data_IF_734050700037
#
_entry.id   IF_734050700037
#
_cell.length_a   1.000
_cell.length_b   1.000
_cell.length_c   1.000
_cell.angle_alpha   90.00
_cell.angle_beta   90.00
_cell.angle_gamma   90.00
#
_symmetry.space_group_name_H-M   'P 1'
#
loop_
_entity.id
_entity.type
_entity.pdbx_description
1 polymer ?
#
# COMPACT_ATOMS: atom_id res chain seq x y z
N UNK A 1 -22.37 -12.28 9.31
CA UNK A 1 -21.94 -10.80 9.83
C UNK A 1 -21.47 -10.58 8.63
N UNK A 2 -21.18 -9.27 8.31
CA UNK A 2 -20.46 -8.90 7.00
C UNK A 2 -19.43 -8.38 7.44
N UNK A 3 -18.25 -8.98 7.05
CA UNK A 3 -17.11 -8.17 7.49
C UNK A 3 -16.88 -6.57 6.73
N UNK A 4 -16.00 -5.88 7.74
CA UNK A 4 -15.51 -4.17 7.83
C UNK A 4 -15.43 -4.47 6.10
N UNK A 5 -15.24 -2.55 5.74
CA UNK A 5 -14.57 -2.59 4.42
C UNK A 5 -12.71 -2.61 4.58
N UNK A 6 -12.78 -2.28 6.18
CA UNK A 6 -11.43 -2.27 6.44
C UNK A 6 -10.53 -3.80 6.36
N UNK A 7 -11.32 -4.89 7.37
CA UNK A 7 -11.04 -6.20 7.59
C UNK A 7 -10.77 -6.63 5.91
N UNK A 8 -11.37 -6.35 4.59
CA UNK A 8 -11.29 -6.82 3.55
C UNK A 8 -10.41 -6.36 2.73
N UNK A 9 -9.98 -5.14 3.09
CA UNK A 9 -8.89 -4.23 2.65
C UNK A 9 -7.53 -4.99 3.72
N UNK A 10 -7.81 -5.69 4.73
CA UNK A 10 -6.69 -5.88 6.19
C UNK A 10 -6.23 -7.34 4.73
N UNK A 11 -7.12 -8.04 4.95
CA UNK A 11 -7.10 -9.69 4.34
C UNK A 11 -6.12 -9.29 3.00
N UNK A 12 -6.82 -8.87 1.96
CA UNK A 12 -5.89 -8.78 0.79
C UNK A 12 -4.35 -7.91 0.91
N UNK A 13 -3.97 -7.07 1.97
CA UNK A 13 -2.66 -6.80 2.08
C UNK A 13 -1.92 -8.07 3.10
N UNK A 14 -2.61 -8.98 3.69
CA UNK A 14 -1.52 -10.34 4.60
C UNK A 14 -1.58 -10.82 3.01
N UNK A 15 -2.49 -11.55 1.94
CA UNK A 15 -1.93 -11.74 0.77
C UNK A 15 -0.88 -11.40 0.18
N UNK A 16 -1.10 -10.28 -0.40
CA UNK A 16 0.23 -9.74 -1.36
C UNK A 16 1.40 -9.98 0.05
N UNK A 17 1.65 -9.22 1.49
CA UNK A 17 2.48 -9.51 2.39
C UNK A 17 2.95 -10.98 2.15
N UNK A 18 1.98 -11.84 2.57
CA UNK A 18 2.37 -13.65 2.20
C UNK A 18 3.28 -13.70 1.15
N UNK A 19 2.68 -13.31 -0.29
CA UNK A 19 3.09 -13.92 -1.46
C UNK A 19 4.47 -13.06 -1.61
N UNK A 20 4.78 -11.89 -1.41
CA UNK A 20 5.98 -10.72 -1.83
C UNK A 20 6.98 -11.17 -0.43
N UNK A 21 6.65 -12.19 0.46
CA UNK A 21 7.06 -12.12 1.77
C UNK A 21 8.04 -10.87 2.56
N UNK A 22 6.62 -10.45 2.30
CA UNK A 22 7.06 -8.94 2.78
C UNK A 22 6.51 -9.07 4.48
N UNK A 23 6.78 -8.12 5.78
CA UNK A 23 6.90 -7.76 6.99
C UNK A 23 5.53 -7.91 7.22
N UNK A 24 5.07 -9.28 8.29
CA UNK A 24 3.85 -9.03 8.99
C UNK A 24 3.80 -9.31 10.62
N UNK A 25 3.93 -8.06 11.15
CA UNK A 25 3.86 -8.40 12.62
C UNK A 25 2.70 -9.10 13.51
N UNK A 26 2.69 -9.78 14.41
CA UNK A 26 1.34 -9.88 14.98
C UNK A 26 1.01 -9.41 16.22
N UNK A 27 1.96 -8.76 16.36
CA UNK A 27 1.78 -7.23 17.56
C UNK A 27 2.64 -5.91 17.36
N UNK A 28 2.07 -4.89 18.20
CA UNK A 28 3.25 -3.50 17.51
C UNK A 28 4.81 -4.27 18.19
N UNK A 29 4.56 -5.01 19.36
CA UNK A 29 5.72 -5.27 19.86
C UNK A 29 7.04 -6.03 19.14
N UNK A 30 6.59 -6.38 17.94
CA UNK A 30 7.88 -7.05 16.92
C UNK A 30 8.04 -6.56 15.78
N UNK A 31 7.03 -4.95 15.68
CA UNK A 31 7.37 -4.00 14.57
C UNK A 31 9.25 -3.34 14.90
N UNK A 32 9.38 -3.33 13.60
CA UNK A 32 11.19 -2.92 13.55
C UNK A 32 11.57 -1.76 13.20
N UNK A 33 12.12 -1.20 13.61
CA UNK A 33 12.68 0.30 12.61
C UNK A 33 13.08 0.26 11.22
N UNK A 34 13.79 -0.84 11.49
CA UNK A 34 14.18 -0.91 9.74
C UNK A 34 13.27 -0.96 8.80
N UNK A 35 12.38 -1.51 9.16
CA UNK A 35 11.38 -1.92 8.07
C UNK A 35 10.28 -1.12 7.90
N UNK A 36 10.41 0.14 9.07
CA UNK A 36 9.71 1.31 8.68
C UNK A 36 10.28 2.60 7.83
N UNK A 37 11.61 2.57 7.36
CA UNK A 37 12.19 2.96 6.61
C UNK A 37 11.95 2.78 5.01
N UNK A 38 11.49 1.81 4.74
CA UNK A 38 11.03 1.28 3.68
C UNK A 38 9.73 1.94 3.44
N UNK A 39 8.94 1.48 4.41
CA UNK A 39 7.17 1.99 4.50
C UNK A 39 7.17 3.75 4.55
N UNK A 40 8.31 4.37 5.26
CA UNK A 40 8.51 5.65 5.07
C UNK A 40 8.93 6.10 3.46
N UNK A 41 9.60 5.62 2.42
CA UNK A 41 9.91 5.86 1.13
C UNK A 41 8.31 5.24 0.19
N UNK A 42 7.42 4.46 0.34
CA UNK A 42 6.68 3.93 -0.19
C UNK A 42 5.23 4.78 -0.05
N UNK A 43 5.08 5.22 1.18
CA UNK A 43 4.19 6.43 1.65
C UNK A 43 4.76 7.54 1.02
N UNK A 44 5.77 8.27 1.09
CA UNK A 44 6.23 9.15 0.38
C UNK A 44 5.83 9.15 -1.46
N UNK A 45 6.30 8.33 -1.56
CA UNK A 45 6.63 8.18 -3.32
C UNK A 45 4.75 8.02 -3.57
N UNK A 46 4.38 6.93 -3.37
CA UNK A 46 2.76 7.04 -3.78
C UNK A 46 1.67 8.40 -3.29
N UNK A 47 2.29 9.11 -2.38
CA UNK A 47 1.45 10.25 -1.54
C UNK A 47 2.17 11.55 -2.75
N UNK A 48 3.46 11.20 -3.30
CA UNK A 48 3.89 12.46 -4.45
C UNK A 48 3.30 12.11 -5.87
N UNK A 49 3.02 11.08 -5.84
CA UNK A 49 2.14 10.70 -7.36
C UNK A 49 0.83 11.18 -7.30
N UNK A 50 0.23 10.62 -6.38
CA UNK A 50 -1.15 11.73 -5.67
C UNK A 50 -1.20 12.85 -5.74
N UNK A 51 -0.06 13.79 -5.52
CA UNK A 51 0.32 15.26 -5.15
C UNK A 51 0.18 15.92 -6.63
N UNK A 52 0.88 14.91 -7.61
CA UNK A 52 0.97 15.41 -8.86
C UNK A 52 0.01 15.33 -9.81
N UNK A 53 -1.05 14.31 -9.51
CA UNK A 53 -1.91 13.89 -10.07
C UNK A 53 -3.30 15.02 -10.66
N UNK A 54 -3.15 15.26 -11.90
CA UNK A 54 -3.98 16.27 -12.83
C UNK A 54 -5.97 15.83 -12.98
N UNK A 55 -5.81 14.60 -13.50
CA UNK A 55 -6.58 13.43 -13.87
C UNK A 55 -7.17 12.67 -13.28
N UNK A 56 -8.88 12.57 -13.04
CA UNK A 56 -9.33 11.82 -12.16
C UNK A 56 -9.06 10.35 -11.94
N UNK A 57 -8.76 9.93 -13.11
CA UNK A 57 -8.21 8.98 -12.42
C UNK A 57 -6.64 8.33 -11.76
N UNK A 58 -5.63 9.26 -12.41
CA UNK A 58 -4.84 9.47 -11.71
C UNK A 58 -4.49 9.61 -10.08
N UNK A 59 -5.90 10.46 -9.75
CA UNK A 59 -6.58 10.50 -8.33
C UNK A 59 -6.37 9.50 -7.91
N UNK A 60 -7.35 8.92 -8.45
CA UNK A 60 -7.99 7.85 -7.83
C UNK A 60 -6.83 6.66 -7.32
N UNK A 61 -5.91 6.14 -8.62
CA UNK A 61 -4.71 5.52 -8.29
C UNK A 61 -4.09 6.21 -7.28
N UNK A 62 -3.37 6.97 -7.17
CA UNK A 62 -2.76 7.76 -6.22
C UNK A 62 -3.32 7.71 -4.71
N UNK A 63 -4.51 7.99 -4.84
CA UNK A 63 -5.47 7.63 -3.49
C UNK A 63 -5.05 6.31 -2.90
N UNK A 64 -5.40 5.45 -3.73
CA UNK A 64 -5.77 3.68 -3.59
C UNK A 64 -4.38 3.36 -3.62
N UNK A 65 -3.31 3.55 -4.31
CA UNK A 65 -1.95 2.55 -3.96
C UNK A 65 -1.46 3.90 -2.81
N UNK A 66 -1.48 5.08 -2.26
CA UNK A 66 -1.47 5.36 -1.24
C UNK A 66 -2.45 4.62 0.38
N UNK A 67 -3.55 4.35 -0.02
CA UNK A 67 -4.13 3.82 1.11
C UNK A 67 -3.12 1.91 1.21
N UNK A 68 -2.95 1.50 0.05
CA UNK A 68 -2.75 0.14 0.06
C UNK A 68 -1.48 -0.01 0.92
N UNK A 69 -0.67 1.05 0.41
CA UNK A 69 0.64 1.25 1.54
C UNK A 69 0.35 1.48 3.10
N UNK A 70 -0.56 1.96 3.31
CA UNK A 70 -0.78 2.66 4.56
C UNK A 70 -1.32 1.53 5.22
N UNK A 71 -2.38 0.60 4.65
CA UNK A 71 -2.90 -0.86 5.22
C UNK A 71 -1.35 -1.83 5.50
N UNK A 72 -0.43 -1.78 4.43
CA UNK A 72 0.20 -2.31 4.59
C UNK A 72 1.34 -2.16 5.79
N UNK A 73 1.56 -1.24 5.65
CA UNK A 73 1.90 -0.18 6.76
C UNK A 73 1.87 -0.72 8.43
N UNK A 74 0.33 -1.26 8.73
CA UNK A 74 -0.08 -1.50 9.58
C UNK A 74 0.15 -2.80 10.52
N UNK A 75 0.11 -3.23 9.19
CA UNK A 75 0.27 -4.80 9.41
C UNK A 75 2.03 -4.76 9.74
N UNK A 76 2.77 -4.44 8.93
CA UNK A 76 4.13 -4.36 9.32
C UNK A 76 4.77 -3.78 10.62
N UNK A 77 4.16 -2.71 11.38
CA UNK A 77 3.62 -2.78 12.30
C UNK A 77 3.14 -3.11 13.74
N UNK A 78 1.94 -4.33 13.05
CA UNK A 78 1.15 -4.73 13.87
C UNK A 78 0.34 -3.73 14.84
N UNK A 79 -0.33 -3.08 14.04
CA UNK A 79 -1.39 -2.16 14.22
C UNK A 79 -2.71 -2.45 13.82
N UNK A 80 -3.88 -2.52 14.32
CA UNK A 80 -5.05 -2.43 13.71
C UNK A 80 -5.79 -1.08 13.99
N UNK A 81 -5.66 -0.50 13.11
CA UNK A 81 -6.23 0.86 13.15
C UNK A 81 -7.89 0.87 13.31
N UNK A 82 -8.72 -0.69 12.99
CA UNK A 82 -10.06 -0.01 12.96
C UNK A 82 -11.07 -0.65 14.26
N UNK A 83 -9.88 -0.48 15.11
CA UNK A 83 -10.89 -0.10 16.60
C UNK A 83 -11.70 0.53 16.97
N UNK A 84 -11.60 1.81 15.81
CA UNK A 84 -12.23 2.98 16.08
C UNK A 84 -13.49 3.47 14.86
N UNK A 85 -14.55 2.91 15.00
CA UNK A 85 -16.07 3.11 14.12
C UNK A 85 -15.61 4.68 14.00
N UNK A 86 -15.13 5.56 13.21
CA UNK A 86 -15.29 6.80 12.88
C UNK A 86 -16.87 7.28 12.39
N UNK A 87 -17.56 8.08 12.67
CA UNK A 87 -19.09 8.51 11.67
C UNK A 87 -18.83 8.88 10.33
N UNK A 88 -19.22 8.83 9.10
CA UNK A 88 -18.88 9.54 8.11
C UNK A 88 -18.81 10.79 7.67
N UNK A 89 -17.66 11.40 7.65
CA UNK A 89 -17.40 12.70 7.24
C UNK A 89 -18.82 13.37 6.71
N UNK A 90 -18.78 14.84 7.12
CA UNK A 90 -19.45 15.84 6.30
C UNK A 90 -19.02 15.78 4.87
N UNK A 91 -19.98 16.11 4.11
CA UNK A 91 -19.29 16.22 2.26
C UNK A 91 -19.30 17.89 2.47
N UNK A 92 -17.47 17.97 2.57
CA UNK A 92 -16.78 18.96 2.22
C UNK A 92 -16.22 19.23 1.29
N UNK A 93 -16.38 20.50 0.35
CA UNK A 93 -15.86 20.49 -0.83
C UNK A 93 -14.46 21.31 -0.84
N UNK A 94 -13.73 21.30 0.19
CA UNK A 94 -12.79 22.01 0.54
C UNK A 94 -11.05 21.26 -0.32
N UNK A 95 -10.73 22.22 -0.64
CA UNK A 95 -9.58 21.39 -2.12
C UNK A 95 -9.00 20.38 -1.20
N UNK A 96 -8.88 19.24 -1.30
CA UNK A 96 -8.99 17.94 -0.38
C UNK A 96 -7.27 17.78 -0.70
N UNK A 97 -6.59 18.17 -1.64
CA UNK A 97 -5.30 17.58 -1.67
C UNK A 97 -4.51 18.37 -0.23
N UNK A 98 -4.83 19.94 0.08
CA UNK A 98 -4.47 20.11 1.39
C UNK A 98 -4.19 19.68 2.83
N UNK A 99 -5.90 19.09 2.93
CA UNK A 99 -5.87 18.52 3.96
C UNK A 99 -5.39 17.41 4.49
N UNK A 100 -4.79 16.45 3.60
CA UNK A 100 -4.11 14.88 3.49
C UNK A 100 -2.48 15.31 3.90
N UNK A 101 -2.35 16.49 3.41
CA UNK A 101 -0.49 16.71 3.89
C UNK A 101 -0.25 16.72 5.68
N UNK A 102 -1.22 17.28 6.46
CA UNK A 102 -0.53 17.05 7.90
C UNK A 102 -0.35 15.30 8.54
N UNK A 103 -1.74 14.78 7.69
CA UNK A 103 -1.74 13.19 8.34
C UNK A 103 -0.33 12.56 7.75
N UNK A 104 -0.57 12.21 6.66
CA UNK A 104 0.89 11.81 5.84
C UNK A 104 1.95 12.23 6.34
N UNK A 105 2.36 13.84 6.69
CA UNK A 105 3.84 14.41 7.38
C UNK A 105 3.88 13.69 8.44
N UNK A 106 3.08 13.48 9.61
CA UNK A 106 2.66 12.83 10.58
C UNK A 106 3.13 11.17 10.85
N UNK A 107 2.26 10.59 9.67
CA UNK A 107 2.49 9.31 9.90
C UNK A 107 4.01 8.94 9.49
N UNK A 108 4.56 9.67 8.61
CA UNK A 108 5.84 9.59 8.17
C UNK A 108 6.97 10.19 9.09
N UNK A 109 6.65 11.22 9.87
CA UNK A 109 7.40 11.66 11.13
C UNK A 109 7.41 10.06 12.41
N UNK A 110 6.08 9.64 12.77
CA UNK A 110 5.95 8.24 13.44
C UNK A 110 6.56 7.48 13.39
N UNK A 111 7.05 7.11 11.65
CA UNK A 111 7.68 5.72 11.29
C UNK A 111 9.42 6.39 11.59
N UNK A 112 9.71 7.19 11.72
CA UNK A 112 11.00 8.03 11.73
C UNK A 112 11.40 8.22 13.07
N UNK A 113 10.48 8.22 13.94
CA UNK A 113 11.02 8.22 15.54
C UNK A 113 12.22 6.96 15.54
N UNK A 114 13.08 7.50 16.61
CA UNK A 114 13.83 6.39 17.13
C UNK A 114 13.54 5.55 17.87
N UNK A 115 12.16 5.54 18.66
CA UNK A 115 11.38 4.48 19.27
C UNK A 115 9.74 5.25 19.12
N UNK A 116 9.11 3.82 18.33
CA UNK A 116 8.23 3.99 17.96
C UNK A 116 6.93 3.69 19.04
N UNK A 117 5.76 4.77 18.78
CA UNK A 117 5.10 4.97 19.60
C UNK A 117 3.42 4.42 19.01
N UNK A 118 3.10 3.66 19.86
CA UNK A 118 1.45 2.49 19.29
C UNK A 118 0.55 3.86 19.15
N UNK A 119 0.40 4.71 20.62
CA UNK A 119 -0.76 5.48 19.92
C UNK A 119 -0.74 6.60 18.81
N UNK A 120 0.50 7.22 18.86
CA UNK A 120 1.12 7.88 17.70
C UNK A 120 0.63 7.43 16.59
N UNK A 121 1.50 5.98 16.26
CA UNK A 121 0.67 5.23 14.87
C UNK A 121 -0.25 5.13 14.65
N UNK A 122 -1.46 4.53 15.72
CA UNK A 122 -2.13 4.32 15.61
C UNK A 122 -3.34 5.25 15.24
N UNK A 123 -3.17 6.59 16.00
CA UNK A 123 -4.21 8.02 15.38
C UNK A 123 -3.82 8.25 13.78
N UNK A 124 -2.53 8.28 13.22
CA UNK A 124 -1.92 8.99 12.15
C UNK A 124 -2.55 7.36 11.11
N UNK A 125 -2.23 6.64 11.39
CA UNK A 125 -2.61 5.72 10.30
C UNK A 125 -4.28 5.49 10.01
N UNK A 126 -5.40 5.68 11.29
CA UNK A 126 -6.53 5.86 11.33
C UNK A 126 -6.81 6.69 10.33
N UNK A 127 -6.57 8.58 11.14
CA UNK A 127 -6.67 9.33 10.05
C UNK A 127 -6.73 9.53 8.72
N UNK A 128 -5.21 8.54 8.08
CA UNK A 128 -5.08 9.22 6.86
C UNK A 128 -6.25 7.57 5.79
N UNK A 129 -6.76 6.68 6.97
CA UNK A 129 -7.63 5.77 5.90
C UNK A 129 -9.28 5.97 6.21
N UNK A 130 -9.25 7.32 7.26
CA UNK A 130 -10.68 7.99 6.82
C UNK A 130 -10.57 8.68 6.07
N UNK A 131 -9.39 9.97 6.00
CA UNK A 131 -9.05 10.74 4.97
C UNK A 131 -8.92 10.36 3.35
N UNK A 132 -8.50 9.03 3.08
CA UNK A 132 -8.90 8.56 1.61
C UNK A 132 -10.09 8.01 1.54
N UNK A 133 -11.11 7.17 2.36
CA UNK A 133 -11.98 7.31 2.64
C UNK A 133 -13.61 8.01 2.07
N UNK A 134 -12.91 9.65 2.57
CA UNK A 134 -13.73 10.94 2.51
C UNK A 134 -13.43 11.20 1.30
N UNK A 135 -11.92 10.75 0.48
CA UNK A 135 -11.42 11.20 -0.68
C UNK A 135 -12.37 10.41 -1.49
N UNK A 136 -13.01 9.28 -1.39
CA UNK A 136 -13.36 8.60 -2.47
C UNK A 136 -15.12 8.63 -2.60
N UNK A 137 -15.41 9.53 -1.26
CA UNK A 137 -17.13 9.86 -1.37
C UNK A 137 -17.29 11.26 -2.28
N UNK A 138 -15.88 11.99 -1.79
CA UNK A 138 -15.66 13.20 -2.63
C UNK A 138 -15.38 13.03 -4.34
N UNK A 139 -14.61 12.03 -4.45
CA UNK A 139 -14.04 12.46 -6.17
C UNK A 139 -15.65 10.88 -6.82
N UNK A 140 -16.42 10.85 -5.93
CA UNK A 140 -17.50 9.92 -6.45
C UNK A 140 -17.17 8.39 -7.37
N UNK A 141 -15.55 7.68 -6.10
CA UNK A 141 -16.07 6.57 -6.60
C UNK A 141 -16.19 5.53 -5.65
N UNK A 142 -15.98 4.12 -5.68
CA UNK A 142 -15.90 3.24 -4.78
C UNK A 142 -14.50 2.73 -4.73
N UNK A 143 -13.94 2.82 -3.20
CA UNK A 143 -12.80 2.57 -2.64
C UNK A 143 -12.76 1.16 -2.13
N UNK A 144 -13.94 0.48 -2.54
CA UNK A 144 -13.52 -0.56 -2.68
C UNK A 144 -13.36 -1.58 -3.66
N UNK A 145 -13.92 -0.97 -4.85
CA UNK A 145 -13.99 -1.12 -5.86
C UNK A 145 -12.55 -1.29 -6.29
N UNK A 146 -11.87 0.46 -6.58
CA UNK A 146 -10.54 0.44 -6.36
C UNK A 146 -9.50 -0.19 -5.80
N UNK A 147 -9.39 -0.72 -4.71
CA UNK A 147 -8.84 -1.67 -3.66
C UNK A 147 -8.76 -3.11 -4.07
N UNK A 148 -10.10 -3.38 -4.71
CA UNK A 148 -10.07 -4.84 -5.52
C UNK A 148 -9.17 -4.82 -6.88
N UNK A 149 -9.40 -3.88 -7.42
CA UNK A 149 -8.71 -3.63 -8.54
C UNK A 149 -7.31 -3.54 -8.58
N UNK A 150 -6.61 -2.55 -7.96
CA UNK A 150 -5.23 -2.60 -7.22
C UNK A 150 -4.78 -3.76 -6.85
N UNK A 151 -5.34 -3.99 -5.91
CA UNK A 151 -4.88 -5.64 -5.53
C UNK A 151 -4.45 -6.51 -6.25
N UNK A 152 -5.82 -6.99 -7.25
CA UNK A 152 -4.94 -7.54 -8.29
C UNK A 152 -4.25 -7.30 -9.53
N UNK A 153 -3.95 -6.05 -10.01
CA UNK A 153 -2.78 -5.47 -10.60
C UNK A 153 -1.56 -6.26 -9.15
N UNK A 154 -1.85 -5.59 -8.49
CA UNK A 154 -0.07 -5.73 -7.63
C UNK A 154 0.45 -7.07 -7.40
N UNK A 155 -1.02 -8.32 -7.51
CA UNK A 155 -0.34 -9.91 -7.58
C UNK A 155 0.06 -10.45 -9.05
N UNK A 156 -0.26 -9.35 -10.01
CA UNK A 156 0.26 -10.01 -11.01
C UNK A 156 2.19 -9.64 -10.86
N UNK A 157 2.72 -9.23 -9.93
CA UNK A 157 3.74 -8.14 -10.04
C UNK A 157 4.32 -9.68 -10.09
N UNK A 158 4.01 -10.48 -9.64
CA UNK A 158 4.35 -12.80 -9.31
C UNK A 158 5.16 -12.96 -10.50
N UNK A 159 6.57 -12.92 -10.93
CA UNK A 159 6.72 -13.46 -11.93
C UNK A 159 7.01 -15.11 -12.22
N UNK A 160 6.35 -15.85 -13.12
CA UNK A 160 6.50 -16.95 -13.60
C UNK A 160 7.77 -17.37 -13.91
N UNK A 161 7.88 -19.26 -13.75
CA UNK A 161 9.23 -19.59 -13.91
C UNK A 161 9.93 -19.44 -14.98
N UNK A 162 8.75 -19.62 -16.17
CA UNK A 162 9.75 -19.17 -17.55
C UNK A 162 10.02 -18.13 -17.77
N UNK A 163 9.22 -16.91 -18.16
CA UNK A 163 9.54 -15.26 -17.44
C UNK A 163 10.76 -14.89 -16.28
N UNK A 164 10.86 -15.60 -15.47
CA UNK A 164 12.33 -15.27 -14.58
C UNK A 164 13.50 -15.88 -15.43
N UNK A 165 13.09 -17.27 -15.98
CA UNK A 165 14.16 -17.97 -16.62
C UNK A 165 15.19 -17.02 -17.53
N UNK A 166 14.26 -16.40 -18.43
CA UNK A 166 14.56 -15.31 -19.47
C UNK A 166 15.15 -14.38 -18.92
N UNK A 167 14.58 -13.60 -18.23
CA UNK A 167 15.32 -12.69 -17.51
C UNK A 167 16.72 -12.91 -16.87
N UNK A 168 17.08 -13.79 -16.24
CA UNK A 168 18.11 -14.20 -15.49
C UNK A 168 18.82 -14.62 -16.74
N UNK A 169 18.88 -15.32 -17.90
CA UNK A 169 19.58 -15.42 -18.37
C UNK A 169 20.33 -14.30 -19.28
N UNK A 170 19.13 -13.04 -19.56
CA UNK A 170 19.44 -11.85 -20.12
C UNK A 170 19.96 -10.97 -19.06
N UNK A 171 19.72 -10.83 -17.94
CA UNK A 171 20.85 -9.71 -16.67
C UNK A 171 20.33 -10.11 -15.98
N UNK A 172 20.95 -11.75 -15.20
CA UNK A 172 20.69 -11.77 -14.13
C UNK A 172 21.39 -11.21 -13.12
N UNK A 173 22.33 -10.70 -13.32
CA UNK A 173 23.49 -10.11 -12.35
C UNK A 173 23.07 -8.42 -11.82
N UNK A 174 22.26 -8.09 -12.25
CA UNK A 174 21.33 -6.71 -12.01
C UNK A 174 19.92 -6.73 -11.17
N UNK A 175 19.48 -8.24 -10.96
CA UNK A 175 18.31 -8.70 -9.59
C UNK A 175 18.55 -9.81 -8.81
N UNK A 176 18.22 -9.74 -7.91
CA UNK A 176 17.61 -11.12 -7.01
C UNK A 176 16.54 -11.68 -7.50
N UNK A 177 16.31 -13.38 -7.44
CA UNK A 177 15.71 -13.68 -7.63
C UNK A 177 15.15 -14.50 -6.44
N UNK A 178 13.96 -14.51 -5.99
CA UNK A 178 13.42 -15.45 -4.86
C UNK A 178 12.19 -15.90 -4.96
N UNK A 179 11.73 -16.79 -4.53
CA UNK A 179 10.75 -18.09 -4.28
C UNK A 179 9.87 -17.23 -3.54
N UNK A 180 8.31 -16.86 -4.34
CA UNK A 180 7.39 -16.08 -3.46
C UNK A 180 7.07 -16.93 -2.58
N UNK A 181 5.61 -16.22 -1.70
CA UNK A 181 5.01 -17.45 -0.96
C UNK A 181 3.67 -18.13 -1.52
N UNK A 182 3.93 -17.55 -3.24
CA UNK A 182 2.88 -18.41 -4.04
C UNK A 182 3.74 -19.52 -4.80
N UNK A 183 3.34 -21.39 -4.79
CA UNK A 183 4.19 -21.70 -5.52
C UNK A 183 4.75 -21.68 -6.60
N UNK A 184 5.35 -21.81 -7.10
CA UNK A 184 5.77 -21.31 -9.23
C UNK A 184 5.58 -20.28 -9.37
N UNK A 185 6.16 -19.30 -8.59
CA UNK A 185 5.97 -17.75 -8.81
C UNK A 185 7.68 -17.67 -7.97
N UNK A 186 7.59 -16.58 -8.23
CA UNK A 186 9.25 -15.71 -8.17
C UNK A 186 8.39 -14.17 -7.22
N UNK A 187 9.60 -13.70 -6.94
CA UNK A 187 9.79 -12.13 -6.52
C UNK A 187 11.15 -11.64 -7.23
N UNK A 188 10.62 -10.73 -8.51
CA UNK A 188 12.53 -9.93 -8.62
C UNK A 188 12.58 -8.75 -8.60
N UNK A 189 13.55 -8.64 -7.96
CA UNK A 189 14.06 -7.40 -7.23
C UNK A 189 15.27 -6.47 -7.84
N UNK A 190 15.22 -5.38 -7.91
CA UNK A 190 16.78 -4.78 -8.50
C UNK A 190 17.40 -4.41 -7.40
N UNK A 191 18.88 -4.97 -7.79
CA UNK A 191 19.72 -5.27 -6.93
C UNK A 191 20.34 -3.76 -6.42
N UNK A 192 20.02 -2.59 -7.58
CA UNK A 192 20.56 -1.07 -6.78
C UNK A 192 19.79 -0.58 -6.10
N UNK A 193 18.63 -0.93 -6.02
CA UNK A 193 17.29 -0.09 -5.00
C UNK A 193 16.11 -0.92 -4.22
N UNK A 194 16.72 -1.90 -4.16
CA UNK A 194 15.28 -3.16 -3.78
C UNK A 194 14.11 -2.87 -4.71
N UNK A 195 14.05 -2.61 -5.56
CA UNK A 195 12.40 -2.28 -6.26
C UNK A 195 11.96 -3.34 -6.92
N UNK A 196 10.34 -3.98 -6.34
CA UNK A 196 10.21 -5.10 -6.94
C UNK A 196 10.14 -4.89 -8.86
N UNK A 197 10.66 -5.94 -9.37
CA UNK A 197 10.68 -5.16 -10.76
C UNK A 197 8.98 -6.25 -11.59
N UNK A 198 8.57 -5.43 -12.63
CA UNK A 198 7.64 -5.84 -13.00
C UNK A 198 7.56 -6.99 -14.14
N UNK A 199 7.01 -8.66 -14.18
CA UNK A 199 6.74 -9.17 -15.36
C UNK A 199 6.12 -8.64 -16.69
N UNK A 200 6.82 -9.48 -17.55
CA UNK A 200 6.53 -8.79 -19.14
C UNK A 200 4.14 -8.97 -19.12
N UNK A 201 4.02 -10.46 -17.91
CA UNK A 201 2.78 -10.55 -18.45
C UNK A 201 1.94 -9.45 -17.36
N UNK A 202 2.55 -8.49 -16.70
CA UNK A 202 2.33 -7.57 -15.21
C UNK A 202 1.10 -6.88 -16.15
N UNK A 203 -0.55 -6.84 -15.43
CA UNK A 203 -1.30 -6.46 -15.65
C UNK A 203 -1.72 -4.69 -14.74
N UNK A 204 -1.25 -3.60 -15.95
CA UNK A 204 -1.93 -2.32 -14.85
C UNK A 204 -3.11 -2.30 -14.59
N UNK A 205 -3.46 -1.44 -13.28
CA UNK A 205 -4.96 -1.54 -12.77
C UNK A 205 -5.89 -0.61 -13.99
N UNK A 206 -7.10 -0.82 -13.67
CA UNK A 206 -8.07 -0.25 -15.20
C UNK A 206 -9.05 0.41 -14.11
N UNK A 207 -8.84 1.96 -13.56
CA UNK A 207 -9.41 2.48 -12.77
C UNK A 207 -10.19 3.11 -13.58
N UNK A 208 -10.54 3.55 -15.03
CA UNK A 208 -10.84 4.65 -15.89
C UNK A 208 -12.85 4.35 -15.77
N UNK A 209 -12.86 2.90 -15.25
CA UNK A 209 -14.42 2.54 -15.42
C UNK A 209 -15.20 2.78 -14.06
N UNK A 210 -14.34 3.62 -13.01
CA UNK A 210 -14.54 4.05 -11.39
C UNK A 210 -15.11 5.37 -11.41
#
# INVERSE_FOLDING_TARGET
MSTSQYERFKEQLIEFHTAFKAPIARSFSEARQDQCALRVNLISEEYAEYKKAEDRHLVIDGLTDTLYVVVGTAITVGIDPMVVELPPPPVNPTPFKSLFDGQIIGLVRKLTERVLCYRGLLSHLTEVYHKINQASVNYGFSLTSAMNIVHASNMTKLWSANEKDHLMAAAGELYTFEPSGIPDRYIIKRKLDGKIIKPPSFVAPDLLSL
#
